data_IF_304115816269
#
_entry.id   IF_304115816269
#
_cell.length_a   1.000
_cell.length_b   1.000
_cell.length_c   1.000
_cell.angle_alpha   90.00
_cell.angle_beta   90.00
_cell.angle_gamma   90.00
#
_symmetry.space_group_name_H-M   'P 1'
#
loop_
_entity.id
_entity.type
_entity.pdbx_description
1 polymer ?
#
# COMPACT_ATOMS: atom_id res chain seq x y z
N UNK A 1 1.26 -27.32 -81.52
CA UNK A 1 1.91 -26.79 -80.07
C UNK A 1 0.70 -26.21 -79.73
N UNK A 2 0.71 -25.67 -77.86
CA UNK A 2 -0.09 -25.18 -77.63
C UNK A 2 -1.44 -26.00 -76.57
N UNK A 3 -1.30 -26.52 -75.58
CA UNK A 3 -2.39 -27.44 -74.62
C UNK A 3 -2.57 -26.14 -73.47
N UNK A 4 -4.18 -26.14 -73.50
CA UNK A 4 -5.13 -25.20 -72.89
C UNK A 4 -4.42 -25.10 -71.41
N UNK A 5 -4.20 -24.04 -71.12
CA UNK A 5 -3.83 -23.65 -69.43
C UNK A 5 -5.05 -23.64 -68.89
N UNK A 6 -4.86 -24.18 -67.80
CA UNK A 6 -5.50 -24.42 -66.19
C UNK A 6 -5.22 -23.71 -65.89
N UNK A 7 -6.32 -22.55 -65.79
CA UNK A 7 -5.89 -21.43 -64.85
C UNK A 7 -6.55 -21.90 -63.25
N UNK A 8 -5.67 -22.27 -62.34
CA UNK A 8 -6.37 -22.55 -60.93
C UNK A 8 -6.84 -21.07 -60.61
N UNK A 9 -8.20 -21.51 -59.41
CA UNK A 9 -7.99 -20.19 -59.27
C UNK A 9 -7.27 -18.93 -58.58
N UNK A 10 -7.01 -18.25 -58.60
CA UNK A 10 -6.31 -17.52 -57.68
C UNK A 10 -6.85 -17.37 -55.84
N UNK A 11 -6.31 -18.05 -54.97
CA UNK A 11 -6.98 -18.45 -53.58
C UNK A 11 -6.99 -16.76 -53.36
N UNK A 12 -8.48 -16.13 -52.50
CA UNK A 12 -8.47 -14.93 -52.29
C UNK A 12 -7.00 -14.24 -51.51
N UNK A 13 -6.48 -13.51 -51.34
CA UNK A 13 -5.56 -12.87 -50.53
C UNK A 13 -5.88 -12.93 -48.93
N UNK A 14 -5.74 -13.50 -48.33
CA UNK A 14 -6.14 -14.37 -47.12
C UNK A 14 -5.92 -13.12 -46.17
N UNK A 15 -6.83 -13.05 -45.51
CA UNK A 15 -7.13 -11.52 -45.03
C UNK A 15 -6.14 -12.20 -43.33
N UNK A 16 -5.75 -12.80 -43.09
CA UNK A 16 -4.86 -13.82 -42.02
C UNK A 16 -2.72 -14.28 -42.34
N UNK A 17 -2.61 -13.98 -41.64
CA UNK A 17 -0.92 -15.04 -41.80
C UNK A 17 -1.24 -16.21 -41.73
N UNK A 18 -0.30 -16.96 -42.86
CA UNK A 18 -0.12 -18.38 -42.22
C UNK A 18 -0.30 -19.27 -41.49
N UNK A 19 -1.16 -20.01 -40.87
CA UNK A 19 -1.65 -20.59 -40.12
C UNK A 19 -0.16 -21.88 -39.77
N UNK A 20 0.16 -22.04 -40.66
CA UNK A 20 1.57 -23.43 -40.53
C UNK A 20 2.93 -22.71 -40.94
N UNK A 21 3.82 -22.99 -39.91
CA UNK A 21 5.46 -22.45 -40.49
C UNK A 21 5.50 -20.77 -41.06
N UNK A 22 4.47 -19.61 -40.44
CA UNK A 22 4.96 -18.64 -40.32
C UNK A 22 6.33 -18.03 -40.38
N UNK A 23 7.42 -17.66 -41.32
CA UNK A 23 8.20 -16.78 -41.15
C UNK A 23 7.46 -15.28 -41.68
N UNK A 24 8.31 -14.54 -40.33
CA UNK A 24 8.92 -13.10 -40.59
C UNK A 24 10.47 -13.09 -40.62
N UNK A 25 10.33 -12.21 -41.14
CA UNK A 25 11.94 -12.15 -41.33
C UNK A 25 12.32 -10.38 -41.01
N UNK A 26 11.31 -9.67 -40.60
CA UNK A 26 11.77 -8.40 -40.20
C UNK A 26 10.50 -8.10 -39.58
N UNK A 27 10.33 -6.83 -39.25
CA UNK A 27 9.49 -5.50 -38.38
C UNK A 27 7.57 -7.00 -39.12
N UNK A 28 6.98 -7.00 -37.75
CA UNK A 28 5.75 -7.08 -38.12
C UNK A 28 5.06 -6.04 -38.14
N UNK A 29 4.24 -5.49 -39.10
CA UNK A 29 3.04 -4.02 -38.85
C UNK A 29 1.85 -5.10 -38.14
N UNK A 30 0.86 -4.17 -37.75
CA UNK A 30 -0.30 -4.39 -37.20
C UNK A 30 -0.74 -3.39 -37.03
N UNK A 31 -2.34 -3.78 -37.77
CA UNK A 31 -2.98 -2.28 -37.48
C UNK A 31 -3.59 -2.30 -35.90
N UNK A 32 -3.89 -0.60 -35.47
CA UNK A 32 -3.83 -0.33 -34.33
C UNK A 32 -5.12 -1.57 -33.51
N UNK A 33 -6.23 -1.50 -34.05
CA UNK A 33 -7.58 -2.54 -33.99
C UNK A 33 -8.11 -1.26 -33.29
N UNK A 34 -9.23 -1.58 -31.97
CA UNK A 34 -9.72 -1.52 -31.22
C UNK A 34 -10.14 -2.63 -30.69
N UNK A 35 -10.93 -2.31 -28.77
CA UNK A 35 -10.86 -3.43 -27.75
C UNK A 35 -11.99 -4.38 -28.40
N UNK A 36 -12.89 -4.23 -29.52
CA UNK A 36 -13.98 -4.68 -29.97
C UNK A 36 -13.41 -5.62 -31.00
N UNK A 37 -12.13 -5.30 -32.27
CA UNK A 37 -11.76 -5.97 -32.93
C UNK A 37 -10.23 -5.49 -32.98
N UNK A 38 -9.43 -6.26 -31.91
CA UNK A 38 -7.77 -6.14 -31.69
C UNK A 38 -7.00 -6.17 -32.96
N UNK A 39 -6.13 -6.00 -32.95
CA UNK A 39 -5.20 -5.99 -33.97
C UNK A 39 -4.80 -6.99 -34.31
N UNK A 40 -4.49 -7.72 -33.59
CA UNK A 40 -3.81 -9.02 -33.26
C UNK A 40 -4.94 -9.60 -32.42
N UNK A 41 -5.50 -10.87 -32.37
CA UNK A 41 -6.31 -11.41 -32.28
C UNK A 41 -6.81 -13.06 -32.02
N UNK A 42 -7.22 -13.81 -31.57
CA UNK A 42 -7.15 -15.17 -31.77
C UNK A 42 -8.04 -15.16 -32.70
N UNK A 43 -7.49 -16.40 -33.78
CA UNK A 43 -8.23 -17.11 -34.58
C UNK A 43 -9.94 -17.91 -33.95
N UNK A 44 -11.02 -17.46 -34.54
CA UNK A 44 -12.16 -17.47 -33.96
C UNK A 44 -12.75 -16.99 -32.49
N UNK A 45 -12.05 -15.77 -31.99
CA UNK A 45 -11.78 -14.89 -31.15
C UNK A 45 -11.38 -13.83 -31.52
N UNK A 46 -11.82 -13.09 -32.09
CA UNK A 46 -12.17 -11.85 -33.22
C UNK A 46 -12.07 -10.11 -31.67
N UNK A 47 -12.56 -10.65 -30.57
CA UNK A 47 -12.63 -9.64 -29.72
C UNK A 47 -12.02 -10.09 -28.14
N UNK A 48 -10.73 -10.80 -28.66
CA UNK A 48 -9.60 -11.01 -27.62
C UNK A 48 -8.09 -11.17 -27.97
N UNK A 49 -7.57 -9.88 -27.74
CA UNK A 49 -6.20 -9.61 -28.16
C UNK A 49 -5.65 -8.33 -27.83
N UNK A 50 -4.70 -8.31 -29.02
CA UNK A 50 -3.41 -6.67 -28.34
C UNK A 50 -4.32 -5.72 -29.50
N UNK A 51 -4.38 -4.53 -28.98
CA UNK A 51 -4.47 -3.88 -30.11
C UNK A 51 -3.83 -1.91 -29.04
N UNK A 52 -3.69 -0.96 -30.09
CA UNK A 52 -3.20 0.09 -29.59
C UNK A 52 -4.44 1.33 -29.74
N UNK A 53 -5.08 1.95 -28.62
CA UNK A 53 -6.04 3.11 -28.55
C UNK A 53 -5.16 4.57 -28.89
N UNK A 54 -4.21 4.22 -29.55
CA UNK A 54 -3.58 5.64 -29.33
C UNK A 54 -1.80 5.88 -29.58
N UNK A 55 -1.11 6.43 -29.83
CA UNK A 55 0.42 6.37 -29.92
C UNK A 55 1.29 6.08 -29.29
N UNK A 56 2.15 5.52 -28.84
CA UNK A 56 2.90 5.15 -28.14
C UNK A 56 1.76 4.36 -26.86
N UNK A 57 1.01 3.81 -26.70
CA UNK A 57 -0.01 3.22 -26.34
C UNK A 57 -0.26 1.34 -26.48
N UNK A 58 -0.25 0.62 -25.92
CA UNK A 58 -0.75 -1.12 -25.75
C UNK A 58 -1.85 -1.13 -24.84
N UNK A 59 -2.55 -2.00 -25.59
CA UNK A 59 -3.47 -2.55 -24.22
C UNK A 59 -4.05 -3.90 -24.72
N UNK A 60 -4.71 -4.26 -24.30
CA UNK A 60 -5.70 -6.06 -24.07
C UNK A 60 -7.02 -6.03 -24.31
N UNK A 61 -7.52 -6.33 -24.73
CA UNK A 61 -8.93 -6.78 -24.76
C UNK A 61 -9.71 -8.45 -24.82
N UNK A 62 -10.34 -8.85 -23.76
CA UNK A 62 -11.47 -9.72 -23.76
C UNK A 62 -12.47 -9.34 -23.57
N UNK A 63 -13.56 -10.37 -24.66
CA UNK A 63 -14.96 -10.25 -24.80
C UNK A 63 -15.02 -9.09 -25.49
N UNK A 64 -14.42 -8.02 -25.89
CA UNK A 64 -14.65 -7.02 -26.52
C UNK A 64 -14.67 -5.67 -25.94
N UNK A 65 -13.75 -5.91 -24.75
CA UNK A 65 -13.66 -4.99 -23.83
C UNK A 65 -12.17 -4.81 -23.16
N UNK A 66 -11.66 -3.74 -22.96
CA UNK A 66 -10.41 -3.30 -22.33
C UNK A 66 -10.14 -3.48 -20.89
N UNK A 67 -9.06 -4.52 -20.91
CA UNK A 67 -8.86 -5.06 -19.60
C UNK A 67 -7.47 -4.40 -18.80
N UNK A 68 -6.49 -4.10 -20.05
CA UNK A 68 -5.38 -3.71 -19.39
C UNK A 68 -4.74 -2.56 -20.37
N UNK A 69 -3.84 -1.99 -20.21
CA UNK A 69 -3.17 -0.83 -21.15
C UNK A 69 -1.76 -0.55 -20.76
N UNK A 70 -0.68 -0.46 -21.42
CA UNK A 70 0.16 0.51 -20.91
C UNK A 70 0.44 1.54 -21.59
N UNK A 71 0.58 2.71 -21.10
CA UNK A 71 -0.09 4.03 -21.68
C UNK A 71 1.33 4.68 -22.16
N UNK A 72 1.83 6.06 -22.72
CA UNK A 72 2.84 6.93 -23.12
C UNK A 72 3.13 7.21 -22.05
N UNK A 73 3.14 7.40 -20.49
CA UNK A 73 3.31 7.33 -19.46
C UNK A 73 4.14 6.25 -19.03
N UNK A 74 4.64 5.42 -19.53
CA UNK A 74 4.77 3.95 -19.16
C UNK A 74 4.14 3.43 -17.62
N UNK A 75 2.85 3.83 -18.11
CA UNK A 75 1.79 3.27 -16.93
C UNK A 75 0.85 1.81 -17.27
N UNK A 76 1.03 0.79 -16.19
CA UNK A 76 -0.13 0.13 -16.38
C UNK A 76 -1.14 0.42 -15.50
N UNK A 77 -2.27 0.25 -16.36
CA UNK A 77 -3.46 0.60 -16.07
C UNK A 77 -4.56 -0.87 -16.30
N UNK A 78 -5.07 -0.96 -15.31
CA UNK A 78 -6.17 -2.78 -15.22
C UNK A 78 -7.33 -1.98 -15.05
N UNK A 79 -8.34 -2.37 -15.54
CA UNK A 79 -9.94 -1.94 -14.94
C UNK A 79 -10.02 -0.48 -15.54
N UNK A 80 -9.12 0.34 -16.19
CA UNK A 80 -9.07 1.66 -16.61
C UNK A 80 -8.39 2.24 -18.11
N UNK A 81 -9.20 2.89 -18.66
CA UNK A 81 -8.50 3.61 -19.86
C UNK A 81 -7.49 4.97 -20.38
N UNK A 82 -7.49 5.40 -18.87
CA UNK A 82 -6.53 6.47 -18.35
C UNK A 82 -6.08 6.45 -16.68
N UNK A 83 -5.28 7.29 -16.70
CA UNK A 83 -4.53 7.44 -15.39
C UNK A 83 -5.43 7.99 -14.31
N UNK A 84 -6.23 7.26 -13.33
CA UNK A 84 -7.29 7.78 -12.40
C UNK A 84 -6.04 8.81 -11.31
N UNK A 85 -4.72 9.26 -11.53
CA UNK A 85 -4.00 9.83 -10.18
C UNK A 85 -3.99 11.02 -10.45
N UNK A 86 -4.90 11.59 -9.39
CA UNK A 86 -4.69 13.06 -8.89
C UNK A 86 -3.71 12.85 -7.69
N UNK A 87 -3.17 12.56 -7.18
CA UNK A 87 -2.55 12.45 -5.95
C UNK A 87 -1.46 13.61 -6.30
N UNK A 88 -0.95 14.79 -5.78
CA UNK A 88 -0.43 15.77 -6.29
C UNK A 88 1.26 15.56 -5.89
N UNK A 89 2.01 15.32 -7.27
CA UNK A 89 3.66 15.07 -7.01
C UNK A 89 3.93 13.48 -6.90
N UNK A 90 2.67 12.43 -7.39
CA UNK A 90 2.68 10.95 -7.10
C UNK A 90 2.24 10.55 -8.41
N UNK A 91 2.94 9.97 -9.03
CA UNK A 91 2.33 9.01 -10.37
C UNK A 91 2.28 7.22 -9.59
N UNK A 92 1.08 6.51 -10.29
CA UNK A 92 1.04 5.26 -10.02
C UNK A 92 1.53 4.34 -10.96
N UNK A 93 2.99 3.66 -10.79
CA UNK A 93 3.00 2.90 -12.42
C UNK A 93 2.35 2.34 -13.02
N UNK A 94 1.47 1.32 -11.82
CA UNK A 94 0.51 0.70 -11.68
C UNK A 94 -0.61 1.40 -10.84
N UNK A 95 -1.76 0.78 -11.71
CA UNK A 95 -3.18 1.53 -11.28
C UNK A 95 -4.14 0.69 -11.77
N UNK A 96 -4.84 -0.16 -10.41
CA UNK A 96 -6.03 -0.98 -10.43
C UNK A 96 -7.15 -0.59 -10.07
N UNK A 97 -7.75 -0.41 -10.80
CA UNK A 97 -9.17 -0.64 -10.37
C UNK A 97 -10.17 -0.83 -10.82
N UNK A 98 -10.96 -1.12 -9.29
CA UNK A 98 -12.01 -2.35 -9.81
C UNK A 98 -13.15 -1.68 -9.45
N UNK A 99 -14.77 -1.78 -9.50
CA UNK A 99 -16.20 -0.96 -9.21
C UNK A 99 -16.10 -2.06 -7.81
N UNK A 100 -16.88 -2.94 -7.90
CA UNK A 100 -17.52 -3.92 -6.92
C UNK A 100 -16.38 -5.20 -6.87
N UNK A 101 -15.36 -5.01 -7.16
CA UNK A 101 -14.42 -6.43 -6.87
C UNK A 101 -13.91 -5.95 -5.94
N UNK A 102 -13.01 -6.62 -5.13
CA UNK A 102 -11.51 -6.41 -4.60
C UNK A 102 -10.41 -6.15 -5.16
N UNK A 103 -10.40 -5.05 -5.75
CA UNK A 103 -8.66 -4.62 -6.83
C UNK A 103 -7.54 -5.54 -6.20
N UNK A 104 -7.19 -5.74 -5.09
CA UNK A 104 -6.24 -6.57 -4.97
C UNK A 104 -5.95 -7.56 -3.86
N UNK A 105 -5.72 -8.99 -4.04
CA UNK A 105 -5.54 -9.60 -3.03
C UNK A 105 -4.80 -10.50 -3.02
N UNK A 106 -3.95 -10.94 -1.60
CA UNK A 106 -2.89 -11.39 -1.38
C UNK A 106 -3.21 -12.84 -0.64
N UNK A 107 -3.34 -14.22 -1.11
CA UNK A 107 -3.77 -15.83 -0.75
C UNK A 107 -2.81 -16.80 -0.96
N UNK A 108 -2.33 -17.17 -0.04
CA UNK A 108 -1.82 -18.53 0.53
C UNK A 108 -2.53 -20.10 0.03
N UNK A 109 -2.39 -20.74 -0.36
CA UNK A 109 -2.84 -21.99 -0.32
C UNK A 109 -1.72 -23.02 0.06
N UNK A 110 -1.03 -23.38 0.81
CA UNK A 110 -0.58 -24.69 0.92
C UNK A 110 0.00 -24.74 2.77
N UNK A 111 -0.28 -26.10 2.63
CA UNK A 111 0.30 -26.47 4.27
C UNK A 111 1.51 -26.32 4.83
N UNK A 112 1.87 -25.22 4.75
CA UNK A 112 3.15 -25.14 5.30
C UNK A 112 3.40 -23.90 6.10
N UNK A 113 4.57 -23.45 7.04
CA UNK A 113 4.66 -22.21 7.62
C UNK A 113 4.67 -20.72 6.93
N UNK A 114 4.25 -20.98 5.28
CA UNK A 114 4.59 -19.68 4.02
C UNK A 114 3.38 -18.75 4.08
N UNK A 115 3.30 -17.52 3.93
CA UNK A 115 1.98 -16.52 4.40
C UNK A 115 2.46 -15.43 2.84
N UNK A 116 1.43 -14.61 2.97
CA UNK A 116 1.26 -13.56 1.88
C UNK A 116 1.70 -12.90 2.33
N UNK A 117 2.32 -11.82 1.89
CA UNK A 117 2.74 -10.63 2.35
C UNK A 117 2.89 -9.35 1.52
N UNK A 118 2.22 -8.56 2.23
CA UNK A 118 2.69 -6.79 1.20
C UNK A 118 4.40 -6.59 1.68
N UNK A 119 4.99 -6.38 0.88
CA UNK A 119 6.32 -5.74 0.90
C UNK A 119 6.67 -4.62 0.34
N UNK A 120 6.95 -3.25 1.36
CA UNK A 120 7.96 -2.89 1.28
C UNK A 120 8.99 -2.35 1.61
N UNK A 121 9.78 -1.57 0.61
CA UNK A 121 10.99 -1.76 0.70
C UNK A 121 11.97 -0.48 0.24
N UNK A 122 13.03 -0.10 1.17
CA UNK A 122 13.62 1.21 0.62
C UNK A 122 14.94 0.92 0.20
N UNK A 123 15.78 1.13 -0.74
CA UNK A 123 17.09 1.51 -1.03
C UNK A 123 17.15 3.14 -1.07
N UNK A 124 18.65 3.51 -0.28
CA UNK A 124 19.71 4.62 -1.21
C UNK A 124 20.18 4.27 -1.99
N UNK A 125 20.35 3.18 -2.67
CA UNK A 125 20.94 2.87 -3.96
C UNK A 125 20.69 4.11 -4.87
N UNK A 126 21.49 4.76 -5.90
CA UNK A 126 22.04 5.27 -7.07
C UNK A 126 21.12 4.38 -8.43
N UNK A 127 21.06 2.73 -8.45
CA UNK A 127 20.60 2.72 -9.77
C UNK A 127 19.55 1.25 -9.13
N UNK A 128 18.91 0.92 -10.38
CA UNK A 128 18.16 -0.19 -9.80
C UNK A 128 18.95 -1.41 -9.39
N UNK A 129 18.49 -2.12 -8.30
CA UNK A 129 19.30 -3.08 -7.83
C UNK A 129 20.57 -3.19 -6.97
N UNK A 130 20.77 -1.52 -7.20
CA UNK A 130 21.84 -1.34 -6.14
C UNK A 130 21.86 -1.45 -4.81
N UNK A 131 22.14 -1.84 -3.30
CA UNK A 131 22.03 -1.29 -2.06
C UNK A 131 22.65 -0.64 -1.68
N UNK A 132 22.26 0.78 -1.04
CA UNK A 132 22.92 1.28 0.08
C UNK A 132 22.10 1.61 1.18
N UNK A 133 22.58 1.92 2.50
CA UNK A 133 22.22 2.06 3.94
C UNK A 133 20.89 3.12 3.49
N UNK A 134 19.80 2.74 4.25
CA UNK A 134 18.94 3.81 4.99
C UNK A 134 19.23 4.59 5.93
N UNK A 135 18.73 5.84 5.73
CA UNK A 135 19.14 6.77 7.31
C UNK A 135 17.96 6.99 8.40
N UNK A 136 18.37 7.79 9.38
CA UNK A 136 17.20 8.45 10.16
C UNK A 136 16.11 8.85 9.26
N UNK A 137 15.28 8.89 9.64
CA UNK A 137 13.77 9.68 9.02
C UNK A 137 13.65 8.70 8.03
N UNK A 138 14.42 7.68 7.00
CA UNK A 138 13.83 7.53 5.94
C UNK A 138 12.67 6.17 5.95
N UNK A 139 11.42 6.57 5.03
CA UNK A 139 10.36 6.01 5.21
C UNK A 139 10.48 4.47 4.31
N UNK A 140 9.96 4.03 5.28
CA UNK A 140 10.55 1.99 4.56
C UNK A 140 9.34 1.71 3.15
N UNK A 141 7.92 2.00 4.30
CA UNK A 141 7.17 2.20 3.41
C UNK A 141 5.59 2.54 4.03
N UNK A 142 4.46 2.94 3.42
CA UNK A 142 2.99 3.22 4.13
C UNK A 142 1.97 2.76 3.66
N UNK A 143 1.33 2.93 3.83
CA UNK A 143 -0.42 2.32 3.94
C UNK A 143 -0.86 3.59 3.73
N UNK A 144 -1.63 4.28 2.92
CA UNK A 144 -2.46 5.56 2.68
C UNK A 144 -3.04 5.12 2.85
N UNK A 145 -4.55 6.17 3.55
CA UNK A 145 -6.17 6.20 2.73
C UNK A 145 -6.50 7.12 2.50
N UNK A 146 -6.85 7.25 1.23
CA UNK A 146 -7.02 8.31 0.09
C UNK A 146 -8.58 8.41 0.68
N UNK A 147 -9.05 10.13 0.32
CA UNK A 147 -10.41 10.39 0.32
C UNK A 147 -10.41 11.33 -0.88
N UNK A 148 -11.57 11.81 -1.38
CA UNK A 148 -11.66 12.59 -2.97
C UNK A 148 -12.50 13.35 -2.15
N UNK A 149 -12.09 14.62 -2.36
CA UNK A 149 -13.28 15.83 -2.19
C UNK A 149 -13.76 16.25 -3.38
N UNK A 150 -14.06 15.43 -4.17
CA UNK A 150 -14.81 15.42 -5.37
C UNK A 150 -14.00 16.45 -6.99
N UNK A 151 -12.79 16.73 -6.38
CA UNK A 151 -11.89 16.77 -7.39
C UNK A 151 -10.73 15.96 -7.51
N UNK A 152 -10.32 15.82 -6.32
CA UNK A 152 -9.07 15.20 -6.09
C UNK A 152 -8.92 14.06 -4.98
N UNK A 153 -8.07 13.30 -4.48
CA UNK A 153 -7.72 12.87 -3.97
C UNK A 153 -6.69 13.66 -2.60
N UNK A 154 -6.92 13.49 -1.73
CA UNK A 154 -5.61 13.54 -0.58
C UNK A 154 -5.39 12.42 0.46
N UNK A 155 -4.28 12.37 1.38
CA UNK A 155 -3.83 11.22 2.28
C UNK A 155 -5.20 11.46 3.74
N UNK A 156 -6.12 10.74 3.72
CA UNK A 156 -7.00 11.10 4.58
C UNK A 156 -6.50 10.91 6.49
N UNK A 157 -5.58 8.91 6.27
CA UNK A 157 -5.05 8.60 6.81
C UNK A 157 -3.83 7.79 6.80
N UNK A 158 -2.83 7.30 7.20
CA UNK A 158 -1.69 6.50 6.63
C UNK A 158 -1.07 6.07 8.21
N UNK A 159 -0.50 4.72 7.64
CA UNK A 159 0.36 3.60 8.37
C UNK A 159 1.66 3.56 7.90
N UNK A 160 2.82 4.15 8.46
CA UNK A 160 4.21 4.17 8.40
C UNK A 160 5.05 3.67 8.98
N UNK A 161 5.75 2.52 8.21
CA UNK A 161 6.95 2.03 8.67
C UNK A 161 8.08 3.28 8.33
N UNK A 162 9.48 3.29 9.17
CA UNK A 162 9.95 4.11 9.22
C UNK A 162 11.40 3.74 10.07
N UNK A 163 12.70 4.78 9.47
CA UNK A 163 13.46 4.17 10.37
C UNK A 163 13.91 5.08 11.20
N UNK A 164 14.08 4.93 12.91
CA UNK A 164 14.19 5.18 14.07
C UNK A 164 16.17 5.85 14.11
N UNK A 165 16.68 5.46 13.74
CA UNK A 165 18.38 5.82 14.17
C UNK A 165 18.91 5.19 12.88
N UNK A 166 19.49 6.17 12.41
CA UNK A 166 21.14 5.09 11.21
C UNK A 166 21.33 3.50 11.89
N UNK A 167 21.13 2.90 10.78
CA UNK A 167 21.00 1.54 10.76
C UNK A 167 22.76 0.86 10.74
N UNK A 168 22.86 -0.01 11.31
CA UNK A 168 24.12 -0.85 11.62
C UNK A 168 24.14 -2.19 11.29
N UNK A 169 25.51 -2.49 10.99
CA UNK A 169 25.67 -4.35 10.82
C UNK A 169 24.61 -4.67 11.62
N UNK A 170 23.61 -5.62 11.39
CA UNK A 170 22.95 -6.42 12.31
C UNK A 170 21.69 -5.42 13.08
N UNK A 171 21.72 -4.62 12.88
CA UNK A 171 20.90 -3.29 13.69
C UNK A 171 19.88 -2.96 12.87
N UNK A 172 18.41 -2.63 12.89
CA UNK A 172 17.53 -1.74 11.86
C UNK A 172 16.72 -1.61 12.95
N UNK A 173 17.03 -0.06 13.64
CA UNK A 173 15.74 0.56 14.62
C UNK A 173 14.93 0.98 13.65
N UNK A 174 13.30 0.57 13.84
CA UNK A 174 12.67 0.78 12.95
C UNK A 174 11.52 1.46 14.25
N UNK A 175 10.66 2.65 13.70
CA UNK A 175 9.57 3.01 14.82
C UNK A 175 7.72 2.56 13.28
N UNK A 176 6.90 2.12 14.21
CA UNK A 176 5.71 2.65 13.27
C UNK A 176 4.84 3.16 13.72
N UNK A 177 4.02 4.10 12.93
CA UNK A 177 3.59 5.17 13.12
C UNK A 177 2.17 5.55 12.28
N UNK A 178 1.35 5.91 13.15
CA UNK A 178 -0.15 5.84 12.93
C UNK A 178 -0.57 7.17 12.58
N UNK A 179 -1.02 7.89 11.67
CA UNK A 179 -1.33 9.40 11.46
C UNK A 179 -2.74 9.08 10.93
N UNK A 180 -3.40 10.46 11.47
CA UNK A 180 -4.65 11.34 11.35
C UNK A 180 -5.14 12.32 10.52
N UNK A 181 -6.35 12.96 10.09
CA UNK A 181 -6.14 13.92 9.40
C UNK A 181 -7.52 14.80 10.69
N UNK A 182 -7.49 15.88 11.44
CA UNK A 182 -8.37 16.37 12.53
C UNK A 182 -9.56 16.98 11.27
N UNK A 183 -10.48 17.48 11.68
CA UNK A 183 -11.49 17.98 11.19
C UNK A 183 -11.18 19.38 10.89
N UNK A 184 -11.45 19.85 9.58
CA UNK A 184 -11.33 21.05 8.99
C UNK A 184 -9.55 21.64 8.86
N UNK A 185 -9.16 20.46 8.54
CA UNK A 185 -7.93 20.09 7.85
C UNK A 185 -7.63 18.83 7.03
N UNK A 186 -6.55 19.35 6.24
CA UNK A 186 -6.08 17.96 5.07
C UNK A 186 -4.64 17.71 5.36
N UNK A 187 -4.15 18.09 6.50
CA UNK A 187 -3.09 17.92 7.04
C UNK A 187 -2.66 16.92 8.11
N UNK A 188 -2.88 15.40 7.39
CA UNK A 188 -2.34 14.36 8.73
C UNK A 188 -1.57 14.81 9.93
N UNK A 189 -1.49 14.17 11.25
CA UNK A 189 -0.37 14.36 12.09
C UNK A 189 -0.55 12.89 12.78
N UNK A 190 0.58 12.76 13.23
CA UNK A 190 1.23 11.62 13.99
C UNK A 190 0.09 11.32 15.36
N UNK A 191 -0.34 10.39 15.63
CA UNK A 191 -1.54 10.22 16.95
C UNK A 191 -1.04 8.74 17.88
N UNK A 192 -0.42 8.16 17.06
CA UNK A 192 0.40 6.93 17.56
C UNK A 192 1.80 6.42 17.26
N UNK A 193 2.58 6.16 17.79
CA UNK A 193 3.72 5.70 17.78
C UNK A 193 4.25 4.33 18.40
N UNK A 194 4.95 3.11 17.73
CA UNK A 194 5.23 2.17 18.33
C UNK A 194 7.17 2.10 17.75
N UNK A 195 8.02 2.21 19.07
CA UNK A 195 9.47 2.82 18.75
C UNK A 195 10.15 1.32 18.48
N UNK A 196 11.41 1.81 18.37
CA UNK A 196 12.75 0.24 17.72
C UNK A 196 12.86 0.30 19.44
N UNK A 197 12.21 0.61 20.50
CA UNK A 197 12.36 -0.36 21.91
C UNK A 197 11.23 -0.91 22.28
N UNK A 198 10.03 -0.56 21.77
CA UNK A 198 8.75 -1.45 21.76
C UNK A 198 8.07 -0.55 22.19
N UNK A 199 8.40 0.97 23.02
CA UNK A 199 7.78 2.04 23.65
C UNK A 199 6.33 2.50 22.71
N UNK A 200 5.24 2.52 23.45
CA UNK A 200 4.05 2.88 22.74
C UNK A 200 4.03 4.49 22.88
N UNK A 201 3.90 5.17 21.84
CA UNK A 201 3.45 6.70 22.59
C UNK A 201 2.29 7.67 21.51
N UNK A 202 1.58 8.34 22.44
CA UNK A 202 0.11 8.39 22.20
C UNK A 202 0.43 10.13 21.99
N UNK A 203 -0.32 10.52 20.60
CA UNK A 203 -0.65 11.85 20.41
C UNK A 203 0.47 13.07 21.09
N UNK A 204 1.31 13.96 19.96
CA UNK A 204 1.38 15.20 20.68
C UNK A 204 0.79 16.94 20.52
N UNK A 205 -0.14 16.10 21.62
CA UNK A 205 -1.27 17.89 22.16
C UNK A 205 -2.52 17.66 21.43
N UNK A 206 -3.52 16.50 22.05
CA UNK A 206 -5.18 16.89 22.26
C UNK A 206 -5.51 15.43 23.02
N UNK A 207 -5.86 15.60 24.60
CA UNK A 207 -4.42 15.84 25.31
C UNK A 207 -4.20 14.70 26.67
N UNK A 208 -2.88 14.29 26.46
CA UNK A 208 -2.66 13.41 27.37
C UNK A 208 -2.23 14.16 28.92
N UNK A 209 -1.81 15.74 28.63
CA UNK A 209 -1.11 16.70 29.26
C UNK A 209 -1.81 18.02 29.25
N UNK A 210 -2.93 18.80 30.14
CA UNK A 210 -2.90 20.35 30.24
C UNK A 210 -2.44 20.82 30.86
N UNK A 211 -3.00 22.31 31.25
CA UNK A 211 -2.33 22.72 32.23
C UNK A 211 -2.53 22.10 33.87
N UNK A 212 -3.53 21.11 33.79
CA UNK A 212 -3.89 20.34 34.55
C UNK A 212 -3.17 18.86 34.72
N UNK A 213 -2.37 18.33 33.77
CA UNK A 213 -1.88 17.10 34.32
C UNK A 213 -0.75 17.11 33.17
N UNK A 214 0.47 16.06 33.86
CA UNK A 214 1.55 15.79 32.86
C UNK A 214 2.07 14.75 32.16
N UNK A 215 1.21 13.34 32.47
CA UNK A 215 1.39 12.52 31.74
C UNK A 215 -0.15 12.08 32.15
N UNK A 216 -0.98 11.44 31.20
CA UNK A 216 -2.20 10.61 31.19
C UNK A 216 -1.78 9.42 31.25
N UNK A 217 -1.29 8.77 32.23
CA UNK A 217 -1.10 7.43 32.89
C UNK A 217 -2.45 6.65 32.89
N UNK A 218 -2.60 5.74 32.43
CA UNK A 218 -4.00 5.00 32.72
C UNK A 218 -4.81 5.32 33.90
N UNK A 219 -5.20 5.94 33.94
CA UNK A 219 -6.38 6.83 34.97
C UNK A 219 -7.14 5.47 35.71
N UNK A 220 -7.06 5.03 36.94
CA UNK A 220 -7.92 4.19 37.40
C UNK A 220 -8.48 4.46 38.77
N UNK A 221 -9.61 3.58 39.26
CA UNK A 221 -10.15 4.55 40.75
C UNK A 221 -9.18 2.97 41.32
N UNK A 222 -9.21 3.11 42.35
CA UNK A 222 -8.95 2.00 43.66
C UNK A 222 -9.34 0.73 43.87
N UNK A 223 -10.84 0.68 43.48
CA UNK A 223 -11.27 -0.54 43.14
C UNK A 223 -10.80 -1.10 41.59
N UNK A 224 -10.06 -0.69 41.01
CA UNK A 224 -9.49 -0.68 39.49
C UNK A 224 -8.30 -0.75 38.90
N UNK A 225 -7.39 -0.77 40.19
CA UNK A 225 -6.36 -0.94 39.79
C UNK A 225 -5.81 -2.45 39.04
N UNK A 226 -4.61 -2.24 38.63
CA UNK A 226 -4.09 -3.46 37.57
C UNK A 226 -3.65 -4.54 38.80
N UNK A 227 -2.96 -5.44 38.73
CA UNK A 227 -2.40 -6.47 39.59
C UNK A 227 -0.56 -5.65 39.54
N UNK A 228 -0.22 -5.19 41.18
CA UNK A 228 1.05 -4.62 40.93
C UNK A 228 2.34 -5.87 41.07
N UNK A 229 2.04 -7.31 40.60
CA UNK A 229 3.00 -8.02 40.37
C UNK A 229 3.73 -8.09 39.00
N UNK A 230 2.49 -7.61 38.09
CA UNK A 230 2.93 -8.25 36.42
C UNK A 230 4.25 -6.92 35.93
N UNK A 231 4.50 -5.83 37.19
CA UNK A 231 5.35 -4.78 36.40
C UNK A 231 5.39 -3.57 38.03
N UNK A 232 6.72 -5.08 38.96
CA UNK A 232 7.03 -3.82 40.03
C UNK A 232 7.38 -2.86 39.28
N UNK A 233 7.32 -1.66 39.65
CA UNK A 233 8.08 -0.15 39.59
C UNK A 233 7.12 0.61 38.81
N UNK A 234 6.21 -0.06 38.28
CA UNK A 234 5.21 1.04 37.23
C UNK A 234 4.20 1.93 37.91
N UNK A 235 3.85 2.85 37.55
CA UNK A 235 3.54 4.05 37.74
C UNK A 235 2.13 3.84 37.06
N UNK A 236 0.95 4.91 37.61
CA UNK A 236 -0.26 4.49 37.59
C UNK A 236 -1.43 5.94 37.87
N UNK A 237 -2.15 6.59 37.59
CA UNK A 237 -3.21 7.94 38.12
C UNK A 237 -4.20 7.04 38.59
N UNK A 238 -4.28 7.45 39.98
CA UNK A 238 -5.46 7.26 40.92
C UNK A 238 -6.62 7.99 41.17
N UNK A 239 -8.06 8.01 40.49
CA UNK A 239 -8.88 8.93 41.10
C UNK A 239 -9.34 9.13 41.93
N UNK A 240 -9.27 8.02 42.63
CA UNK A 240 -10.38 8.17 43.83
C UNK A 240 -9.90 7.68 45.16
N UNK A 241 -8.12 7.87 44.85
CA UNK A 241 -7.75 7.36 46.22
C UNK A 241 -8.07 8.04 47.58
N UNK A 242 -7.71 7.73 48.19
CA UNK A 242 -7.86 7.96 50.03
C UNK A 242 -7.29 9.22 50.34
N UNK A 243 -8.46 10.37 50.71
CA UNK A 243 -7.88 11.61 50.87
C UNK A 243 -7.13 12.28 49.44
N UNK A 244 -7.75 11.96 48.59
CA UNK A 244 -7.29 12.33 47.40
C UNK A 244 -5.77 12.62 46.86
N UNK A 245 -5.33 11.44 47.05
CA UNK A 245 -4.09 10.57 46.67
C UNK A 245 -4.06 10.17 45.09
N UNK A 246 -3.55 10.98 44.43
CA UNK A 246 -3.42 9.89 42.94
C UNK A 246 -2.62 9.98 42.12
N UNK A 247 -1.14 9.23 42.82
CA UNK A 247 0.09 8.58 42.01
C UNK A 247 0.27 7.63 42.91
N UNK A 248 -0.03 6.47 42.02
CA UNK A 248 0.72 4.88 42.52
C UNK A 248 1.79 4.77 42.42
N UNK A 249 2.33 3.63 43.00
CA UNK A 249 3.52 2.96 42.06
C UNK A 249 3.45 1.44 42.62
N UNK A 250 3.39 0.35 41.79
CA UNK A 250 3.65 -1.04 42.61
C UNK A 250 5.24 -1.46 42.91
N UNK A 251 5.01 -2.03 44.16
CA UNK A 251 5.70 -2.55 44.68
C UNK A 251 6.09 -4.38 44.23
N UNK A 252 5.47 -4.52 43.13
CA UNK A 252 5.43 -5.52 43.26
C UNK A 252 4.63 -7.13 43.91
N UNK A 253 4.54 -6.50 44.61
CA UNK A 253 3.19 -7.26 45.50
C UNK A 253 2.19 -6.46 45.97
N UNK A 254 2.06 -4.75 45.67
CA UNK A 254 0.78 -4.44 46.01
C UNK A 254 1.11 -3.01 45.61
N UNK A 255 0.16 -1.91 45.21
CA UNK A 255 0.14 -0.74 44.68
C UNK A 255 0.26 0.20 46.05
N UNK A 256 0.91 1.39 45.62
CA UNK A 256 1.58 2.25 46.86
C UNK A 256 1.59 3.41 46.32
N UNK A 257 0.86 4.25 47.66
CA UNK A 257 1.08 5.59 47.59
C UNK A 257 2.34 6.05 47.82
N UNK A 258 3.01 7.40 47.63
CA UNK A 258 4.37 7.56 47.93
C UNK A 258 4.57 7.58 49.37
N UNK A 259 4.07 7.56 50.21
CA UNK A 259 4.24 7.46 51.29
C UNK A 259 4.15 6.06 52.51
N UNK A 260 4.04 5.22 51.70
CA UNK A 260 4.16 3.45 51.73
C UNK A 260 2.84 2.90 51.63
N UNK A 261 1.84 3.77 52.10
CA UNK A 261 0.52 3.17 52.37
C UNK A 261 -0.19 2.37 51.34
N UNK A 262 -0.84 1.15 51.11
CA UNK A 262 -1.45 0.75 50.68
C UNK A 262 -2.23 1.52 50.00
N UNK A 263 -2.74 1.00 48.36
CA UNK A 263 -3.83 1.92 47.71
C UNK A 263 -5.02 1.20 48.05
N UNK A 264 -5.38 0.13 48.68
CA UNK A 264 -6.15 -0.92 49.61
C UNK A 264 -5.73 -2.10 49.94
#
# INVERSE_FOLDING_TARGET
MIGPYHTAPVPAPETLAPRNDPVFTGSVAVPPGNSAVPGLHLDGDADTGLFSPGPNTLAAATGGAERMRVDSGGRVLVGATASTDTLPGFSSVLQVNAHTQVAFSGLNFFDNNGTAALALGKSRGGSFGAHAPVLNGDMLGSIWFLASDGTRFYRGAQILGQIEASPAPGSLPTRLLFYTTPTGSIVSYERLRISASGAVMHNGATIVVDENSHLGLRSYTVATLPSAAAGTGRLVYVADGASGRRLAVSDGTGWRFPDGTIVS
#
